data_IF_941103385037
#
_entry.id   IF_941103385037
#
_cell.length_a   1.000
_cell.length_b   1.000
_cell.length_c   1.000
_cell.angle_alpha   90.00
_cell.angle_beta   90.00
_cell.angle_gamma   90.00
#
_symmetry.space_group_name_H-M   'P 1'
#
loop_
_entity.id
_entity.type
_entity.pdbx_description
1 polymer ?
#
# COMPACT_ATOMS: atom_id res chain seq x y z
N UNK A 1 -22.71 2.88 -16.42
CA UNK A 1 -22.48 1.94 -16.07
C UNK A 1 -21.73 1.66 -14.37
N UNK A 2 -22.10 0.52 -14.33
CA UNK A 2 -21.96 0.03 -12.99
C UNK A 2 -20.95 -0.66 -12.90
N UNK A 3 -20.02 -0.55 -12.50
CA UNK A 3 -18.78 -1.74 -11.61
C UNK A 3 -18.96 -2.69 -10.71
N UNK A 4 -18.69 -3.49 -10.99
CA UNK A 4 -18.63 -5.08 -10.27
C UNK A 4 -17.66 -4.41 -8.97
N UNK A 5 -18.84 -5.06 -7.89
CA UNK A 5 -18.22 -4.43 -6.72
C UNK A 5 -16.56 -5.56 -6.43
N UNK A 6 -15.54 -4.91 -6.59
CA UNK A 6 -14.42 -5.54 -6.33
C UNK A 6 -13.80 -5.08 -5.05
N UNK A 7 -14.11 -5.47 -3.64
CA UNK A 7 -13.66 -5.46 -2.74
C UNK A 7 -12.46 -6.09 -2.20
N UNK A 8 -12.39 -7.43 -2.70
CA UNK A 8 -11.45 -8.02 -1.69
C UNK A 8 -10.12 -8.37 -2.42
N UNK A 9 -9.59 -8.75 -1.45
CA UNK A 9 -7.62 -8.51 -2.34
C UNK A 9 -7.05 -7.86 -2.69
N UNK A 10 -6.14 -7.51 -3.43
CA UNK A 10 -4.93 -6.87 -3.57
C UNK A 10 -5.89 -5.62 -4.89
N UNK A 11 -5.63 -4.63 -5.18
CA UNK A 11 -5.81 -4.35 -5.95
C UNK A 11 -4.52 -3.99 -6.89
N UNK A 12 -4.87 -4.06 -8.22
CA UNK A 12 -4.46 -4.80 -9.08
C UNK A 12 -4.46 -3.76 -10.40
N UNK A 13 -5.20 -2.86 -10.51
CA UNK A 13 -6.07 -1.78 -11.37
C UNK A 13 -5.40 -1.13 -10.96
N UNK A 14 -4.56 0.12 -11.16
CA UNK A 14 -3.78 1.87 -10.93
C UNK A 14 -4.95 2.40 -10.45
N UNK A 15 -6.31 2.39 -11.10
CA UNK A 15 -7.45 3.14 -11.09
C UNK A 15 -8.05 3.17 -9.70
N UNK A 16 -8.31 1.82 -9.02
CA UNK A 16 -8.44 1.68 -7.96
C UNK A 16 -7.86 1.49 -6.42
N UNK A 17 -6.89 2.05 -6.97
CA UNK A 17 -5.99 2.33 -5.78
C UNK A 17 -6.22 3.70 -4.85
N UNK A 18 -6.24 3.46 -3.36
CA UNK A 18 -6.82 4.25 -2.60
C UNK A 18 -6.14 5.14 -1.66
N UNK A 19 -5.82 6.34 -1.84
CA UNK A 19 -4.85 7.34 -1.11
C UNK A 19 -5.26 7.32 0.22
N UNK A 20 -4.67 7.45 1.67
CA UNK A 20 -4.87 7.29 2.66
C UNK A 20 -3.99 6.76 3.56
N UNK A 21 -4.81 6.10 5.02
CA UNK A 21 -3.80 5.72 5.56
C UNK A 21 -3.66 4.15 5.50
N UNK A 22 -3.16 3.27 5.98
CA UNK A 22 -2.75 1.82 5.36
C UNK A 22 -2.01 1.72 6.96
N UNK A 23 -2.29 0.35 7.37
CA UNK A 23 -1.10 -0.79 8.13
C UNK A 23 -1.06 -1.89 7.82
N UNK A 24 0.69 -1.61 7.81
CA UNK A 24 1.51 -2.64 7.57
C UNK A 24 1.33 -3.99 8.19
N UNK A 25 1.37 -5.27 7.69
CA UNK A 25 1.06 -6.51 8.35
C UNK A 25 1.67 -6.69 9.51
N UNK A 26 2.81 -5.91 10.16
CA UNK A 26 3.76 -5.63 11.24
C UNK A 26 3.66 -4.60 12.56
N UNK A 27 2.35 -4.18 11.67
CA UNK A 27 1.63 -3.02 12.43
C UNK A 27 1.84 -1.69 12.64
N UNK A 28 2.70 -1.35 11.84
CA UNK A 28 3.07 0.29 11.66
C UNK A 28 2.27 0.89 10.92
N UNK A 29 1.64 2.48 10.76
CA UNK A 29 1.13 2.93 10.09
C UNK A 29 2.01 3.83 8.75
N UNK A 30 1.13 3.84 7.64
CA UNK A 30 1.68 4.85 6.54
C UNK A 30 0.89 5.73 6.19
N UNK A 31 1.28 6.50 5.77
CA UNK A 31 -0.16 7.50 4.54
C UNK A 31 0.44 7.20 3.40
N UNK A 32 -0.53 6.70 2.60
CA UNK A 32 -0.22 6.62 0.93
C UNK A 32 -0.43 7.83 -0.02
N UNK A 33 0.34 8.09 -0.70
CA UNK A 33 -0.07 9.62 -1.06
C UNK A 33 -0.72 9.30 -2.42
N UNK A 34 0.10 8.50 -3.10
CA UNK A 34 -0.75 8.12 -4.79
C UNK A 34 -0.07 7.50 -5.03
N UNK A 35 -0.30 7.05 -6.70
CA UNK A 35 0.95 6.55 -7.57
C UNK A 35 1.51 7.27 -8.14
N UNK A 36 3.07 6.72 -8.54
CA UNK A 36 3.86 7.24 -9.26
C UNK A 36 4.57 6.46 -10.44
N UNK A 37 5.22 6.73 -11.40
CA UNK A 37 5.47 5.71 -12.16
C UNK A 37 6.78 5.92 -11.91
N UNK A 38 7.93 4.72 -11.82
CA UNK A 38 9.11 4.88 -11.87
C UNK A 38 9.78 5.36 -13.25
N UNK A 39 10.97 5.89 -13.51
CA UNK A 39 11.03 6.98 -14.72
C UNK A 39 12.04 6.01 -15.65
N UNK A 40 12.15 4.72 -15.11
CA UNK A 40 13.44 4.30 -15.74
C UNK A 40 12.99 2.43 -15.90
N UNK A 41 11.98 1.78 -15.39
CA UNK A 41 11.69 0.44 -15.31
C UNK A 41 9.95 0.95 -15.70
N UNK A 42 9.24 2.11 -15.43
CA UNK A 42 7.83 2.55 -15.64
C UNK A 42 6.96 1.45 -15.03
N UNK A 43 7.44 1.12 -13.90
CA UNK A 43 6.60 0.28 -13.01
C UNK A 43 6.00 1.24 -12.36
N UNK A 44 5.06 1.04 -11.42
CA UNK A 44 3.94 1.96 -10.49
C UNK A 44 4.41 1.53 -9.44
N UNK A 45 4.50 2.63 -8.61
CA UNK A 45 5.04 2.24 -7.27
C UNK A 45 3.66 3.71 -6.39
N UNK A 46 4.15 3.04 -4.87
CA UNK A 46 3.04 3.66 -3.96
C UNK A 46 3.81 4.61 -3.70
N UNK A 47 3.90 6.04 -3.55
CA UNK A 47 4.63 6.70 -2.54
C UNK A 47 3.82 7.15 -1.33
N UNK A 48 4.49 6.62 0.11
CA UNK A 48 4.19 6.74 0.92
C UNK A 48 5.28 7.07 2.21
N UNK A 49 4.43 7.59 3.49
CA UNK A 49 5.18 8.10 4.31
C UNK A 49 4.81 7.42 5.37
N UNK A 50 6.01 7.43 6.39
CA UNK A 50 5.99 6.25 7.48
C UNK A 50 4.89 7.46 8.59
N UNK A 51 4.04 7.14 9.24
CA UNK A 51 3.51 7.79 10.64
C UNK A 51 3.89 7.12 12.24
N UNK A 52 5.37 7.22 12.15
CA UNK A 52 5.76 6.89 13.40
C UNK A 52 6.81 7.52 13.15
N UNK A 53 7.82 7.45 14.07
CA UNK A 53 9.36 7.99 14.71
C UNK A 53 10.79 7.14 14.12
N UNK A 54 11.23 7.29 13.32
CA UNK A 54 12.41 6.89 13.01
C UNK A 54 13.27 7.95 11.81
N UNK A 55 14.70 7.78 11.93
CA UNK A 55 15.90 8.63 11.72
C UNK A 55 15.51 8.65 10.09
N UNK A 56 16.17 9.26 9.13
CA UNK A 56 15.81 9.31 8.08
C UNK A 56 14.78 9.68 7.15
N UNK A 57 15.07 9.57 5.89
CA UNK A 57 13.88 10.06 5.19
C UNK A 57 12.33 9.28 5.33
N UNK A 58 11.16 10.23 5.18
CA UNK A 58 10.23 9.86 5.53
C UNK A 58 9.56 9.35 4.88
N UNK A 59 9.62 9.68 3.98
CA UNK A 59 8.99 9.40 1.77
C UNK A 59 9.64 8.16 1.63
N UNK A 60 8.97 7.13 0.99
CA UNK A 60 9.65 5.83 0.47
C UNK A 60 8.67 5.70 -0.85
N UNK A 61 9.16 5.09 -1.46
CA UNK A 61 8.38 4.31 -2.53
C UNK A 61 8.14 2.46 -2.74
N UNK A 62 7.02 2.42 -3.03
CA UNK A 62 7.16 0.54 -2.91
C UNK A 62 6.58 0.15 -4.46
N UNK A 63 7.20 -0.59 -5.45
CA UNK A 63 6.29 -1.12 -6.26
C UNK A 63 4.82 -1.53 -5.99
N UNK A 64 3.87 -1.16 -6.52
CA UNK A 64 2.17 -1.45 -6.43
C UNK A 64 2.54 -3.23 -6.43
N UNK A 65 3.07 -3.77 -7.20
CA UNK A 65 3.11 -5.60 -6.94
C UNK A 65 3.19 -5.97 -5.58
N UNK A 66 4.55 -5.82 -5.14
CA UNK A 66 4.47 -6.00 -4.20
C UNK A 66 3.95 -4.87 -2.91
N UNK A 67 3.49 -3.83 -3.02
CA UNK A 67 2.97 -3.30 -1.33
C UNK A 67 0.97 -4.16 -2.02
N UNK A 68 1.03 -4.95 -2.72
CA UNK A 68 -0.47 -5.55 -3.27
C UNK A 68 0.12 -7.11 -2.45
N UNK A 69 0.86 -7.62 -2.38
CA UNK A 69 1.25 -8.62 -1.89
C UNK A 69 0.94 -9.24 -0.84
N UNK A 70 -0.06 -10.50 -1.01
CA UNK A 70 -0.35 -11.15 0.37
C UNK A 70 0.41 -12.38 0.90
N UNK A 71 1.29 -11.65 1.87
CA UNK A 71 2.40 -12.52 2.83
C UNK A 71 2.08 -13.27 4.35
N UNK A 72 2.47 -14.49 4.88
CA UNK A 72 2.40 -15.18 5.95
C UNK A 72 3.23 -14.47 6.72
N UNK A 73 2.50 -14.02 8.32
CA UNK A 73 3.52 -13.61 8.98
C UNK A 73 4.33 -15.10 9.97
N UNK A 74 5.25 -14.32 10.94
CA UNK A 74 5.85 -15.71 11.93
C UNK A 74 4.85 -16.09 12.54
N UNK A 75 3.37 -16.29 12.41
CA UNK A 75 2.25 -17.27 13.46
C UNK A 75 1.63 -18.03 12.02
N UNK A 76 2.22 -17.92 10.43
CA UNK A 76 1.54 -18.85 9.68
C UNK A 76 0.21 -17.95 8.91
N UNK A 77 -0.17 -16.94 9.89
CA UNK A 77 -1.65 -16.42 9.37
C UNK A 77 -1.08 -15.31 7.59
N UNK A 78 -2.12 -15.29 7.07
CA UNK A 78 -1.82 -15.09 5.66
C UNK A 78 -2.91 -13.96 5.42
N UNK A 79 -2.12 -13.18 5.05
CA UNK A 79 -3.16 -11.54 5.18
C UNK A 79 -1.97 -10.68 3.93
N UNK A 80 -2.94 -9.53 3.55
CA UNK A 80 -2.50 -8.50 2.57
C UNK A 80 -1.26 -7.91 3.42
N UNK A 81 -0.25 -7.23 2.89
CA UNK A 81 0.80 -7.14 3.38
C UNK A 81 0.97 -5.53 4.05
N UNK A 82 -0.45 -4.39 3.38
CA UNK A 82 -1.01 -3.43 3.72
C UNK A 82 -2.75 -3.29 3.69
N UNK A 83 -3.23 -3.03 4.49
CA UNK A 83 -4.52 -2.98 4.73
C UNK A 83 -4.84 -1.60 4.89
N UNK A 84 -5.76 -1.34 3.80
CA UNK A 84 -6.49 -0.13 4.28
C UNK A 84 -7.16 0.32 5.41
N UNK A 85 -6.42 1.49 6.22
CA UNK A 85 -7.35 1.99 7.46
C UNK A 85 -8.73 3.26 7.21
N UNK A 86 -8.15 4.13 5.87
CA UNK A 86 -8.84 5.46 5.58
C UNK A 86 -7.96 6.47 5.58
N UNK A 87 -9.32 7.50 5.45
CA UNK A 87 -8.30 8.61 5.16
C UNK A 87 -7.48 9.48 6.48
N UNK A 88 -7.64 9.62 7.20
CA UNK A 88 -6.74 9.96 8.41
C UNK A 88 -7.36 8.78 9.39
N UNK A 89 -5.93 9.33 10.47
CA UNK A 89 -6.41 8.34 11.91
C UNK A 89 -6.66 9.30 12.59
#
# INVERSE_FOLDING_TARGET
MSHPTIAHGPMTNPNDFRPGVYRHYKGNHYLALGLAREDETEELVVVYVRLYERAGVPMSTRRLKVWNEIVTDANGTTQPRFVFVGHQT
#
